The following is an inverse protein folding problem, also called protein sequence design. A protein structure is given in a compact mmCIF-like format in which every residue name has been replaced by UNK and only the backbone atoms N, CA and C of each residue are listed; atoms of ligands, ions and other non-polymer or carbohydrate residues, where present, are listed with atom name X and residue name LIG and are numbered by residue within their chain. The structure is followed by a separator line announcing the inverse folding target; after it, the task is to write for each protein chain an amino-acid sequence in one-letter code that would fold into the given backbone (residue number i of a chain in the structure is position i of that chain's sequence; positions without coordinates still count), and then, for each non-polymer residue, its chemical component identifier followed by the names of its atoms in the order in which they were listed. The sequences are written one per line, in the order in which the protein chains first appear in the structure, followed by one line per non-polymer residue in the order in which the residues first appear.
data_IF_988192706466
#
_entry.id   IF_988192706466
#
_cell.length_a   1.000
_cell.length_b   1.000
_cell.length_c   1.000
_cell.angle_alpha   90.00
_cell.angle_beta   90.00
_cell.angle_gamma   90.00
#
_symmetry.space_group_name_H-M   'P 1'
#
loop_
_entity.id
_entity.type
_entity.pdbx_description
1 polymer ?
#
# COMPACT_ATOMS: atom_id res chain seq x y z
N UNK A 1 -10.54 -8.34 -16.48
CA UNK A 1 -10.12 -9.43 -15.44
C UNK A 1 -11.45 -9.04 -14.38
N UNK A 2 -12.01 -9.98 -14.17
CA UNK A 2 -13.58 -10.50 -12.97
C UNK A 2 -12.75 -10.01 -11.58
N UNK A 3 -12.90 -8.83 -11.47
CA UNK A 3 -11.98 -9.00 -9.47
C UNK A 3 -13.47 -9.53 -8.60
N UNK A 4 -14.07 -9.26 -8.73
CA UNK A 4 -15.50 -9.44 -8.12
C UNK A 4 -15.43 -10.90 -7.46
N UNK A 5 -14.95 -12.07 -8.82
CA UNK A 5 -14.84 -13.17 -8.61
C UNK A 5 -13.73 -13.62 -8.04
N UNK A 6 -12.72 -13.36 -8.19
CA UNK A 6 -10.76 -13.54 -7.82
C UNK A 6 -10.85 -13.03 -6.43
N UNK A 7 -11.31 -11.93 -6.12
CA UNK A 7 -10.93 -11.39 -5.00
C UNK A 7 -12.24 -10.68 -4.29
N UNK A 8 -13.44 -11.93 -3.73
CA UNK A 8 -14.38 -11.42 -3.42
C UNK A 8 -14.46 -11.08 -1.39
N UNK A 9 -12.72 -10.75 -1.04
CA UNK A 9 -13.12 -10.16 0.01
C UNK A 9 -12.55 -8.65 0.11
N UNK A 10 -12.17 -8.42 -1.28
CA UNK A 10 -11.66 -7.38 -1.80
C UNK A 10 -13.05 -6.26 -1.96
N UNK A 11 -13.58 -7.10 -2.81
CA UNK A 11 -14.64 -6.29 -3.76
C UNK A 11 -15.89 -7.48 -3.97
N UNK A 12 -17.06 -6.95 -3.67
CA UNK A 12 -18.29 -7.70 -3.27
C UNK A 12 -19.40 -7.03 -4.67
N UNK A 13 -19.96 -7.55 -5.59
CA UNK A 13 -20.56 -7.43 -6.43
C UNK A 13 -21.80 -7.12 -5.54
N UNK A 14 -22.62 -5.85 -5.87
CA UNK A 14 -24.23 -5.58 -5.20
C UNK A 14 -25.38 -6.19 -6.14
N UNK A 15 -26.62 -6.69 -5.39
CA UNK A 15 -27.73 -6.68 -6.31
C UNK A 15 -28.27 -5.60 -7.35
N UNK A 16 -28.04 -4.70 -7.06
CA UNK A 16 -28.29 -3.53 -8.54
C UNK A 16 -26.80 -3.80 -9.59
N UNK A 17 -26.15 -5.11 -9.61
CA UNK A 17 -25.33 -4.54 -10.42
C UNK A 17 -23.97 -3.78 -10.19
N UNK A 18 -23.86 -2.88 -9.46
CA UNK A 18 -23.00 -1.84 -8.86
C UNK A 18 -21.67 -2.81 -8.19
N UNK A 19 -20.72 -2.23 -7.55
CA UNK A 19 -19.64 -3.08 -6.71
C UNK A 19 -19.10 -1.90 -5.44
N UNK A 20 -18.80 -2.89 -4.80
CA UNK A 20 -18.70 -2.53 -2.96
C UNK A 20 -17.05 -2.95 -2.63
N UNK A 21 -16.35 -1.77 -2.41
CA UNK A 21 -14.93 -2.20 -2.32
C UNK A 21 -15.10 -2.45 -0.59
N UNK A 22 -13.87 -3.38 -0.37
CA UNK A 22 -13.93 -3.87 1.05
C UNK A 22 -12.60 -2.79 1.63
N UNK A 23 -12.06 -2.70 0.82
CA UNK A 23 -10.36 -1.65 1.10
C UNK A 23 -11.10 -0.71 0.71
N UNK A 24 -10.62 0.36 1.34
CA UNK A 24 -10.40 1.70 1.12
C UNK A 24 -8.57 2.67 1.78
N UNK A 25 -8.76 3.44 0.54
CA UNK A 25 -7.84 4.13 0.53
C UNK A 25 -7.63 5.08 2.26
N UNK A 26 -6.81 5.11 2.83
CA UNK A 26 -6.93 6.41 4.06
C UNK A 26 -6.65 7.62 3.33
N UNK A 27 -8.20 8.58 3.31
CA UNK A 27 -7.79 9.47 2.83
C UNK A 27 -7.49 10.52 3.32
N UNK A 28 -6.61 12.05 3.55
CA UNK A 28 -6.39 13.29 4.24
C UNK A 28 -7.69 13.48 4.58
N UNK A 29 -7.49 13.66 6.10
CA UNK A 29 -8.58 14.37 7.10
C UNK A 29 -8.35 15.30 7.64
N UNK A 30 -8.88 16.97 7.55
CA UNK A 30 -8.84 17.71 8.42
C UNK A 30 -8.63 16.90 10.08
N UNK A 31 -9.64 15.90 10.62
CA UNK A 31 -9.47 15.75 11.78
C UNK A 31 -8.23 14.30 11.74
N UNK A 32 -7.91 13.63 10.94
CA UNK A 32 -6.62 12.70 11.54
C UNK A 32 -5.61 13.90 11.86
N UNK A 33 -5.06 14.65 10.87
CA UNK A 33 -3.88 15.88 11.24
C UNK A 33 -4.51 16.66 12.28
N UNK A 34 -5.45 16.86 12.99
CA UNK A 34 -5.58 17.90 14.16
C UNK A 34 -5.73 16.88 15.45
N UNK A 35 -6.32 15.23 15.66
CA UNK A 35 -5.90 14.93 16.48
C UNK A 35 -5.01 14.16 17.05
N UNK A 36 -4.37 13.82 15.74
CA UNK A 36 -2.91 12.65 15.12
C UNK A 36 -1.50 12.88 15.00
N UNK A 37 -1.97 14.57 14.36
CA UNK A 37 -0.41 15.14 13.78
C UNK A 37 -0.39 14.24 12.51
N UNK A 38 -1.35 13.52 12.27
CA UNK A 38 -1.03 12.90 10.71
C UNK A 38 -1.32 13.59 9.41
N UNK A 39 -0.20 13.71 8.67
CA UNK A 39 -0.14 14.46 7.49
C UNK A 39 -0.05 12.91 6.60
N UNK A 40 -1.15 12.76 5.89
CA UNK A 40 -1.22 11.23 5.27
C UNK A 40 -0.85 11.61 3.69
N UNK A 41 0.40 12.53 3.38
CA UNK A 41 1.13 13.10 2.35
C UNK A 41 2.03 12.45 2.52
N UNK A 42 2.65 11.45 1.41
CA UNK A 42 3.94 10.86 0.58
C UNK A 42 4.29 9.44 1.15
N UNK A 43 5.03 9.10 1.36
CA UNK A 43 5.86 7.97 1.97
C UNK A 43 6.03 8.11 3.61
N UNK A 44 6.58 9.38 3.48
CA UNK A 44 6.85 9.73 5.29
C UNK A 44 5.56 9.86 6.01
N UNK A 45 4.60 9.81 5.61
CA UNK A 45 3.21 9.84 6.18
C UNK A 45 2.92 8.33 6.32
N UNK A 46 3.71 7.11 5.74
CA UNK A 46 3.32 6.04 6.25
C UNK A 46 4.45 5.49 7.41
N UNK A 47 5.40 5.85 7.29
CA UNK A 47 6.05 5.97 8.44
C UNK A 47 5.64 6.20 9.94
N UNK A 48 4.99 7.75 9.87
CA UNK A 48 4.44 8.54 10.72
C UNK A 48 3.05 7.22 11.11
N UNK A 49 2.17 6.64 10.64
CA UNK A 49 1.33 5.89 10.92
C UNK A 49 1.74 4.90 11.84
N UNK A 50 2.64 4.55 11.25
CA UNK A 50 3.62 2.88 11.57
C UNK A 50 4.09 3.26 13.43
N UNK A 51 4.68 4.39 13.60
CA UNK A 51 5.37 5.20 15.05
C UNK A 51 4.03 5.39 15.33
N UNK A 52 2.85 5.96 15.03
CA UNK A 52 1.60 6.14 15.97
C UNK A 52 1.12 5.09 16.36
N UNK A 53 0.84 4.01 15.59
CA UNK A 53 0.82 2.53 15.82
C UNK A 53 1.56 1.76 16.96
N UNK A 54 2.34 2.30 17.02
CA UNK A 54 3.91 1.01 17.44
C UNK A 54 4.32 2.12 18.65
N UNK A 55 3.85 3.54 18.79
CA UNK A 55 4.51 3.96 19.53
C UNK A 55 6.39 4.19 19.54
N UNK A 56 6.34 3.77 18.87
CA UNK A 56 8.11 3.75 18.52
C UNK A 56 8.58 4.96 17.99
N UNK A 57 8.47 6.02 18.20
CA UNK A 57 9.17 7.28 17.13
C UNK A 57 8.80 8.22 18.42
N UNK A 58 9.70 9.48 18.13
CA UNK A 58 9.98 10.82 18.58
C UNK A 58 8.58 11.34 19.25
N UNK A 59 7.59 11.37 18.03
CA UNK A 59 6.50 11.93 18.05
C UNK A 59 5.33 11.37 18.82
N UNK A 60 4.51 9.74 18.98
CA UNK A 60 3.84 9.46 19.63
C UNK A 60 4.99 8.52 20.79
N UNK A 61 4.41 9.08 21.89
CA UNK A 61 4.82 8.26 23.25
C UNK A 61 3.67 7.06 23.56
N UNK A 62 2.57 7.29 23.01
CA UNK A 62 1.72 6.06 23.40
C UNK A 62 0.97 5.33 22.07
N UNK A 63 1.61 3.77 22.23
CA UNK A 63 1.20 2.96 21.00
C UNK A 63 -0.38 2.98 21.00
N UNK A 64 -0.81 3.13 19.74
CA UNK A 64 -2.21 2.94 19.14
C UNK A 64 -3.68 2.41 19.41
N UNK A 65 -1.95 0.95 19.04
CA UNK A 65 -2.98 -0.30 18.98
C UNK A 65 -3.01 -1.33 20.09
N UNK A 66 -2.43 -1.02 21.13
CA UNK A 66 -2.53 -1.70 22.32
C UNK A 66 -3.31 -0.85 22.90
N UNK A 67 -3.67 0.48 23.21
CA UNK A 67 -4.62 1.42 23.65
C UNK A 67 -5.88 1.40 23.62
N UNK A 68 -6.21 1.21 21.78
CA UNK A 68 -7.40 0.59 21.06
C UNK A 68 -7.71 -0.99 21.72
N UNK A 69 -6.62 -1.26 22.07
CA UNK A 69 -7.31 -3.05 22.56
C UNK A 69 -7.91 -3.08 23.82
N UNK A 70 -7.21 -2.17 24.54
CA UNK A 70 -7.78 -2.14 26.12
C UNK A 70 -8.94 -1.51 26.37
N UNK A 71 -9.07 -0.47 25.42
CA UNK A 71 -10.39 0.87 25.20
C UNK A 71 -11.53 -0.07 24.88
N UNK A 72 -11.30 -1.06 23.46
CA UNK A 72 -12.52 -1.58 22.64
C UNK A 72 -12.66 -3.29 23.50
N UNK A 73 -11.97 -3.92 23.76
CA UNK A 73 -11.78 -5.24 24.51
C UNK A 73 -12.02 -6.06 22.74
N UNK A 74 -11.65 -5.52 22.06
CA UNK A 74 -11.79 -6.23 20.76
C UNK A 74 -10.74 -6.04 19.91
N UNK A 75 -10.25 -7.25 19.10
CA UNK A 75 -9.14 -7.11 17.72
C UNK A 75 -9.78 -6.51 16.82
N UNK A 76 -9.06 -5.65 15.95
CA UNK A 76 -9.51 -5.10 14.99
C UNK A 76 -9.79 -6.50 13.47
N UNK A 77 -11.06 -6.06 12.96
CA UNK A 77 -11.49 -6.93 11.81
C UNK A 77 -11.04 -6.30 10.56
N UNK A 78 -10.46 -5.52 10.47
CA UNK A 78 -9.82 -5.24 9.07
C UNK A 78 -8.31 -5.17 9.54
N UNK A 79 -7.06 -4.96 8.41
CA UNK A 79 -5.81 -4.31 8.62
C UNK A 79 -5.82 -3.25 8.31
N UNK A 80 -4.66 -2.55 8.33
CA UNK A 80 -4.10 -1.29 7.69
C UNK A 80 -2.98 -1.76 7.04
N UNK A 81 -2.80 -1.52 6.02
CA UNK A 81 -1.63 -2.19 5.01
C UNK A 81 -1.58 -0.95 4.55
N UNK A 82 0.14 -0.87 4.61
CA UNK A 82 1.16 -0.16 4.09
C UNK A 82 1.55 -0.58 2.85
N UNK A 83 1.20 0.29 1.62
CA UNK A 83 1.32 -0.39 0.72
C UNK A 83 3.14 0.44 -0.11
N UNK A 84 3.85 0.40 -0.52
CA UNK A 84 5.20 0.80 -0.87
C UNK A 84 5.54 0.35 -2.39
N UNK A 85 6.26 1.43 -3.24
CA UNK A 85 7.17 0.59 -4.55
C UNK A 85 8.22 0.18 -3.66
N UNK A 86 8.44 -1.37 -4.42
CA UNK A 86 9.82 -1.76 -4.19
C UNK A 86 11.04 -1.24 -5.15
N UNK A 87 11.00 -0.45 -3.85
CA UNK A 87 12.57 0.20 -3.87
C UNK A 87 13.60 0.29 -2.69
N UNK A 88 13.90 -1.11 -1.91
CA UNK A 88 14.21 -1.88 -1.32
C UNK A 88 15.51 -1.68 -1.58
N UNK A 89 16.12 -2.10 -2.46
CA UNK A 89 17.61 -1.82 -2.69
C UNK A 89 17.81 -0.43 -2.77
N UNK A 90 17.48 0.93 -2.72
CA UNK A 90 18.00 2.06 -2.76
C UNK A 90 17.89 2.58 -1.27
N UNK A 91 18.87 2.80 -0.58
CA UNK A 91 19.18 3.05 0.92
C UNK A 91 18.59 4.33 0.85
N UNK A 92 18.35 5.33 -0.29
CA UNK A 92 17.84 6.51 -0.53
C UNK A 92 16.37 6.63 -0.17
N UNK A 93 15.37 5.81 -0.80
CA UNK A 93 14.31 5.37 -0.65
C UNK A 93 13.53 5.86 0.96
N UNK A 94 11.99 5.84 1.16
CA UNK A 94 11.35 6.12 1.67
C UNK A 94 11.33 4.80 1.92
N UNK A 95 10.95 3.55 1.48
CA UNK A 95 10.83 2.41 2.16
C UNK A 95 11.99 1.83 3.02
N UNK A 96 13.21 2.28 2.28
CA UNK A 96 14.17 1.60 2.80
C UNK A 96 14.99 2.26 4.55
N UNK A 97 14.23 3.79 4.46
CA UNK A 97 14.56 4.51 5.67
C UNK A 97 12.84 3.64 6.94
N UNK A 98 12.23 3.47 6.00
CA UNK A 98 11.19 2.29 6.84
C UNK A 98 12.08 1.93 7.73
N UNK A 99 12.04 0.72 6.68
CA UNK A 99 12.97 -0.64 7.15
C UNK A 99 13.89 -0.61 7.97
N UNK A 100 15.10 0.61 7.93
CA UNK A 100 15.63 0.59 8.56
C UNK A 100 15.32 1.44 10.07
N UNK A 101 14.67 2.05 10.43
CA UNK A 101 14.09 2.39 11.50
C UNK A 101 12.93 1.81 12.18
N UNK A 102 12.69 1.10 12.06
CA UNK A 102 11.98 -0.23 12.43
C UNK A 102 13.06 -1.66 12.99
N UNK A 103 14.08 -1.65 12.65
CA UNK A 103 14.91 -3.18 12.17
C UNK A 103 14.67 -3.51 12.05
N UNK A 104 13.82 -3.90 10.67
CA UNK A 104 13.72 -5.19 9.81
C UNK A 104 14.69 -5.69 9.51
N UNK A 105 14.99 -6.95 10.12
CA UNK A 105 16.21 -7.93 9.50
C UNK A 105 16.32 -8.11 8.20
N UNK A 106 17.59 -9.11 7.90
CA UNK A 106 17.55 -9.38 6.09
C UNK A 106 16.47 -10.00 5.59
N UNK A 107 15.88 -11.34 6.25
CA UNK A 107 14.97 -12.15 6.02
C UNK A 107 13.45 -11.40 5.91
N UNK A 108 12.84 -10.43 6.40
CA UNK A 108 12.15 -9.78 6.26
C UNK A 108 12.41 -8.71 4.95
N UNK A 109 12.95 -8.19 5.12
CA UNK A 109 13.84 -7.29 3.47
C UNK A 109 13.56 -8.33 2.33
N UNK A 110 14.35 -9.51 2.33
CA UNK A 110 14.09 -9.95 1.38
C UNK A 110 12.52 -10.80 0.92
N UNK A 111 12.17 -11.30 2.12
CA UNK A 111 10.51 -11.55 1.76
C UNK A 111 9.73 -10.17 0.89
N UNK A 112 10.20 -8.84 1.25
CA UNK A 112 9.38 -7.67 0.77
C UNK A 112 9.95 -7.73 -0.68
N UNK A 113 11.30 -7.68 -1.00
CA UNK A 113 12.00 -8.25 -2.21
C UNK A 113 11.15 -8.87 -3.34
N UNK A 114 10.42 -9.81 -2.55
CA UNK A 114 9.71 -11.03 -3.14
C UNK A 114 8.38 -10.85 -3.41
N UNK A 115 8.08 -9.21 -3.05
CA UNK A 115 6.65 -9.04 -3.09
C UNK A 115 5.81 -9.72 -1.89
N UNK A 116 6.37 -10.23 -0.90
CA UNK A 116 5.42 -10.69 0.24
C UNK A 116 5.10 -9.90 0.70
N UNK A 117 3.89 -10.10 2.15
CA UNK A 117 3.70 -9.37 2.67
C UNK A 117 4.07 -9.54 4.30
N UNK A 118 4.47 -8.35 5.02
CA UNK A 118 5.18 -8.63 5.94
C UNK A 118 3.86 -8.04 7.57
N UNK A 119 3.56 -8.28 8.23
CA UNK A 119 3.23 -8.00 9.74
C UNK A 119 4.11 -7.53 10.72
N UNK A 120 3.78 -6.10 10.63
CA UNK A 120 4.96 -5.01 11.09
C UNK A 120 4.59 -4.96 12.65
N UNK A 121 3.33 -5.37 13.63
CA UNK A 121 2.85 -5.81 14.60
C UNK A 121 2.38 -6.78 14.80
N UNK A 122 3.46 -7.61 15.37
CA UNK A 122 3.00 -9.03 15.95
C UNK A 122 1.70 -9.29 16.78
N UNK A 123 0.69 -9.99 16.49
CA UNK A 123 -0.84 -10.41 16.81
C UNK A 123 -1.27 -8.92 16.40
N UNK A 124 -0.89 -8.45 15.77
CA UNK A 124 -1.90 -6.96 15.65
C UNK A 124 -2.47 -6.60 13.70
N UNK A 125 -2.79 -5.91 13.40
CA UNK A 125 -3.32 -5.63 12.15
C UNK A 125 -2.63 -4.66 10.99
N UNK A 126 -1.66 -4.62 11.30
CA UNK A 126 -0.58 -3.51 10.58
C UNK A 126 0.19 -4.17 9.80
N UNK A 127 0.31 -4.29 8.21
CA UNK A 127 0.63 -4.79 7.49
C UNK A 127 1.66 -4.17 6.39
N UNK A 128 2.88 -4.45 5.69
CA UNK A 128 3.82 -3.77 4.69
C UNK A 128 3.41 -4.86 3.48
N UNK A 129 3.60 -4.20 2.75
CA UNK A 129 3.25 -4.83 1.67
C UNK A 129 4.39 -4.08 0.05
N UNK A 130 4.92 -4.54 -0.57
CA UNK A 130 5.45 -3.85 -1.86
C UNK A 130 4.80 -4.98 -3.27
N UNK A 131 4.77 -4.39 -4.19
CA UNK A 131 4.62 -5.05 -5.74
C UNK A 131 5.53 -5.60 -6.18
N UNK A 132 5.61 -6.30 -7.00
CA UNK A 132 7.18 -7.17 -7.35
C UNK A 132 7.59 -6.44 -8.12
N UNK A 133 8.83 -6.90 -7.92
CA UNK A 133 9.87 -6.05 -9.31
C UNK A 133 9.59 -6.21 -10.74
N UNK A 134 9.67 -5.06 -11.15
CA UNK A 134 9.94 -5.45 -12.73
C UNK A 134 10.86 -6.24 -12.97
N UNK A 135 10.66 -7.00 -14.74
CA UNK A 135 11.70 -7.65 -14.85
C UNK A 135 12.93 -6.87 -15.45
N UNK A 136 14.08 -7.93 -14.84
CA UNK A 136 15.43 -7.34 -15.12
C UNK A 136 15.80 -5.70 -13.94
N UNK A 137 14.51 -5.25 -13.21
CA UNK A 137 15.02 -4.23 -12.51
C UNK A 137 15.56 -4.76 -10.98
N UNK A 138 16.46 -3.91 -10.20
CA UNK A 138 16.62 -3.57 -8.56
C UNK A 138 15.44 -2.65 -7.88
N UNK A 139 15.05 -1.84 -8.38
CA UNK A 139 14.21 -1.09 -8.07
C UNK A 139 12.98 -0.98 -8.86
N UNK A 140 11.62 -0.79 -8.19
CA UNK A 140 10.81 -0.74 -8.99
C UNK A 140 9.45 -0.11 -8.21
N UNK A 141 8.61 0.88 -9.05
CA UNK A 141 7.51 1.98 -8.84
C UNK A 141 6.47 0.80 -9.64
N UNK A 142 5.31 1.47 -9.12
CA UNK A 142 3.76 1.07 -9.33
C UNK A 142 3.66 1.07 -10.83
N UNK A 143 4.20 2.01 -11.26
CA UNK A 143 3.79 2.41 -12.75
C UNK A 143 4.60 1.05 -13.47
N UNK A 144 5.94 0.81 -12.88
CA UNK A 144 6.43 -0.63 -14.60
C UNK A 144 5.82 -1.66 -13.91
N UNK A 145 4.36 -1.78 -13.14
CA UNK A 145 3.50 -3.01 -13.55
C UNK A 145 2.51 -2.93 -14.74
N UNK A 146 2.48 -1.67 -15.33
CA UNK A 146 1.58 -1.21 -16.32
C UNK A 146 2.90 -1.81 -17.36
N UNK A 147 2.05 -2.08 -18.90
CA UNK A 147 3.04 -3.10 -20.06
C UNK A 147 3.37 -1.65 -20.53
N UNK A 148 4.33 -1.89 -21.47
CA UNK A 148 5.52 -0.70 -22.26
C UNK A 148 4.35 0.04 -22.70
N UNK A 149 3.44 -0.47 -23.56
CA UNK A 149 2.46 0.10 -24.45
C UNK A 149 1.73 1.26 -23.81
N UNK A 150 1.84 0.76 -22.48
CA UNK A 150 0.60 1.77 -21.80
C UNK A 150 1.29 2.63 -21.30
N UNK A 151 2.25 2.70 -20.85
CA UNK A 151 3.78 3.72 -20.32
C UNK A 151 4.26 4.65 -21.56
N UNK A 152 4.13 4.00 -22.53
CA UNK A 152 4.70 4.79 -23.75
C UNK A 152 3.50 5.88 -24.45
N UNK A 153 2.17 5.57 -24.04
CA UNK A 153 1.47 6.76 -24.09
C UNK A 153 1.50 8.42 -24.09
N UNK A 154 1.98 9.03 -25.68
CA UNK A 154 1.82 10.43 -25.92
C UNK A 154 0.55 10.99 -25.50
N UNK A 155 1.15 11.87 -24.33
CA UNK A 155 -0.17 12.95 -23.99
C UNK A 155 0.13 14.74 -24.34
N UNK A 156 -0.86 15.10 -25.32
CA UNK A 156 -0.39 16.23 -26.00
C UNK A 156 1.10 16.46 -26.12
N UNK A 157 1.46 15.44 -26.99
CA UNK A 157 2.84 15.68 -27.69
C UNK A 157 3.81 15.23 -27.25
N UNK A 158 3.27 14.81 -25.42
CA UNK A 158 4.44 14.45 -24.20
C UNK A 158 4.33 12.87 -24.28
N UNK A 159 5.93 12.64 -23.45
CA UNK A 159 5.96 11.31 -22.83
C UNK A 159 6.05 11.59 -21.35
N UNK A 160 5.85 10.00 -21.09
CA UNK A 160 5.68 9.72 -19.65
C UNK A 160 7.20 9.93 -18.76
N UNK A 161 7.63 10.76 -17.62
CA UNK A 161 8.49 10.71 -17.00
C UNK A 161 8.33 10.15 -15.46
N UNK A 162 9.15 9.22 -15.11
CA UNK A 162 8.73 8.79 -13.51
C UNK A 162 9.77 10.34 -12.77
N UNK A 163 10.48 10.69 -13.08
CA UNK A 163 11.37 11.37 -12.30
C UNK A 163 10.89 13.14 -12.12
N UNK A 164 11.08 13.43 -10.52
CA UNK A 164 10.74 14.83 -10.41
C UNK A 164 10.81 15.84 -10.70
N UNK A 165 11.86 15.63 -11.51
CA UNK A 165 12.48 16.44 -12.25
C UNK A 165 12.65 16.61 -13.70
N UNK A 166 11.37 16.32 -14.29
CA UNK A 166 11.20 16.00 -15.60
C UNK A 166 10.76 17.41 -16.16
N UNK A 167 11.38 17.57 -17.28
CA UNK A 167 10.79 18.98 -18.06
C UNK A 167 9.95 18.62 -18.95
N UNK A 168 8.60 19.67 -17.82
CA UNK A 168 7.00 19.67 -18.45
C UNK A 168 6.54 19.75 -20.32
N UNK A 169 7.50 20.53 -20.51
CA UNK A 169 7.57 20.75 -22.59
C UNK A 169 7.69 19.74 -22.96
N UNK A 170 8.33 18.43 -22.93
CA UNK A 170 8.82 17.26 -23.44
C UNK A 170 7.74 16.45 -22.79
N UNK A 171 7.94 16.35 -21.70
CA UNK A 171 7.79 14.79 -20.76
C UNK A 171 5.94 15.57 -19.73
N UNK A 172 5.29 14.52 -19.34
CA UNK A 172 4.74 14.51 -18.19
C UNK A 172 4.84 13.65 -17.05
N UNK A 173 4.72 14.00 -16.00
CA UNK A 173 4.05 13.33 -14.53
C UNK A 173 3.42 12.50 -14.36
N UNK A 174 3.64 11.49 -13.23
CA UNK A 174 2.46 10.97 -12.85
C UNK A 174 1.05 11.04 -12.90
N UNK A 175 1.18 12.23 -12.29
CA UNK A 175 -0.51 12.85 -12.00
C UNK A 175 -1.27 12.94 -13.63
N UNK A 176 -1.07 13.15 -14.80
CA UNK A 176 -1.03 13.14 -16.25
C UNK A 176 -1.19 11.56 -16.33
N UNK A 177 -0.19 10.56 -15.53
CA UNK A 177 -0.39 9.69 -16.33
C UNK A 177 -1.78 8.81 -15.86
N UNK A 178 -1.98 8.76 -14.15
CA UNK A 178 -2.94 8.45 -13.41
C UNK A 178 -4.22 8.83 -13.90
N UNK A 179 -4.37 10.03 -14.39
CA UNK A 179 -5.58 10.72 -14.95
C UNK A 179 -5.87 9.53 -16.47
N UNK A 180 -4.75 9.54 -16.89
CA UNK A 180 -4.99 8.42 -18.59
C UNK A 180 -4.96 7.39 -18.26
N UNK A 181 -4.55 6.47 -17.25
CA UNK A 181 -5.13 5.24 -16.97
C UNK A 181 -6.62 5.42 -16.21
N UNK A 182 -7.01 6.13 -15.58
CA UNK A 182 -8.81 6.14 -14.91
C UNK A 182 -9.85 6.69 -16.25
N UNK A 183 -9.37 7.06 -17.12
CA UNK A 183 -9.59 7.43 -18.19
C UNK A 183 -9.75 6.25 -19.42
N UNK A 184 -8.78 5.04 -19.59
CA UNK A 184 -8.83 4.29 -20.21
C UNK A 184 -8.56 2.99 -19.42
N UNK A 185 -9.09 2.70 -17.73
CA UNK A 185 -9.24 1.92 -17.77
C UNK A 185 -9.93 0.55 -18.23
N UNK A 186 -10.72 0.38 -19.05
CA UNK A 186 -11.37 -0.93 -19.72
C UNK A 186 -10.73 -1.48 -20.56
N UNK A 187 -9.51 -0.40 -21.15
CA UNK A 187 -8.43 -0.98 -21.86
C UNK A 187 -7.01 -1.47 -21.66
N UNK A 188 -6.78 -1.17 -20.60
CA UNK A 188 -5.55 -1.40 -20.13
C UNK A 188 -5.40 -2.88 -19.15
N UNK A 189 -4.03 -3.42 -19.19
CA UNK A 189 -4.32 -4.33 -18.80
C UNK A 189 -3.26 -4.47 -17.58
N UNK A 190 -4.19 -5.18 -16.79
CA UNK A 190 -3.31 -4.88 -14.93
C UNK A 190 -3.53 -6.17 -14.75
N UNK A 191 -3.02 -7.13 -15.44
CA UNK A 191 -2.70 -8.38 -14.86
C UNK A 191 -1.39 -8.63 -14.63
N UNK A 192 -0.28 -7.47 -14.56
CA UNK A 192 0.93 -7.30 -13.10
C UNK A 192 0.54 -7.38 -12.55
N UNK A 193 -0.56 -6.27 -11.65
CA UNK A 193 -0.96 -6.27 -10.26
C UNK A 193 -1.36 -7.10 -9.82
N UNK A 194 -1.70 -8.29 -10.26
CA UNK A 194 -2.23 -9.86 -9.65
C UNK A 194 -1.86 -9.86 -7.93
N UNK A 195 0.03 -10.05 -8.18
CA UNK A 195 0.36 -10.53 -6.81
C UNK A 195 0.32 -9.23 -5.82
N UNK A 196 0.06 -7.89 -6.09
CA UNK A 196 -0.33 -7.24 -5.38
C UNK A 196 -1.24 -7.24 -4.29
N UNK A 197 -2.68 -7.75 -5.46
CA UNK A 197 -3.84 -7.71 -5.12
C UNK A 197 -3.82 -9.02 -3.87
N UNK A 198 -2.97 -10.41 -4.93
CA UNK A 198 -3.10 -11.24 -3.70
C UNK A 198 -2.81 -11.19 -2.37
N UNK A 199 -1.60 -10.37 -2.31
CA UNK A 199 -1.03 -9.58 -1.02
C UNK A 199 -1.59 -8.81 -0.15
N UNK A 200 -2.61 -7.95 -0.76
CA UNK A 200 -3.65 -6.98 0.39
C UNK A 200 -4.53 -7.67 0.33
N UNK A 201 -5.32 -8.86 -0.12
CA UNK A 201 -6.34 -10.34 0.06
C UNK A 201 -5.34 -11.60 1.17
N UNK A 202 -4.40 -11.32 1.25
CA UNK A 202 -3.41 -12.51 1.94
C UNK A 202 -3.70 -11.63 3.50
N UNK A 203 -3.90 -10.45 3.39
CA UNK A 203 -3.58 -9.60 4.87
C UNK A 203 -4.97 -9.90 5.34
N UNK A 204 -6.03 -9.06 4.49
CA UNK A 204 -7.48 -9.12 5.02
C UNK A 204 -7.93 -10.69 5.26
N UNK A 205 -7.23 -11.80 4.84
CA UNK A 205 -7.64 -12.78 5.38
C UNK A 205 -6.88 -13.28 6.76
N UNK A 206 -5.74 -13.24 6.90
CA UNK A 206 -5.20 -13.52 7.76
C UNK A 206 -5.39 -12.50 9.22
N UNK A 207 -6.00 -10.74 8.90
CA UNK A 207 -6.65 -10.64 9.81
C UNK A 207 -7.93 -10.73 10.78
N UNK A 208 -8.94 -11.35 9.78
CA UNK A 208 -10.45 -12.20 10.18
C UNK A 208 -10.27 -13.63 10.32
N UNK A 209 -8.78 -14.12 10.01
CA UNK A 209 -8.84 -15.27 10.44
C UNK A 209 -8.56 -15.54 12.27
N UNK A 210 -7.71 -14.08 12.03
CA UNK A 210 -7.06 -14.26 14.34
C UNK A 210 -8.36 -13.26 14.74
N UNK A 211 -9.44 -12.62 14.69
CA UNK A 211 -10.48 -12.80 15.26
C UNK A 211 -11.48 -13.71 15.70
N UNK A 212 -11.64 -14.85 14.70
CA UNK A 212 -11.89 -16.27 15.08
C UNK A 212 -11.58 -16.95 15.72
N UNK A 213 -10.16 -17.25 16.89
CA UNK A 213 -9.61 -17.45 17.35
C UNK A 213 -10.08 -17.18 18.76
N UNK A 214 -10.73 -18.32 19.42
CA UNK A 214 -10.94 -18.02 20.57
C UNK A 214 -9.69 -17.25 21.29
N UNK A 215 -10.13 -16.47 22.25
CA UNK A 215 -8.85 -16.17 23.27
C UNK A 215 -8.53 -17.52 24.35
N UNK A 216 -7.84 -18.21 24.34
CA UNK A 216 -7.36 -19.49 25.22
C UNK A 216 -7.95 -18.99 26.58
N UNK A 217 -8.62 -19.41 27.44
CA UNK A 217 -8.66 -19.50 28.99
C UNK A 217 -7.16 -20.03 29.78
#
# INVERSE_FOLDING_TARGET
MNLHRRYPELVVRQPDGTFAFQVRFLHRSKRLRYFFDLSLDGADAMKNLYELYTGKGAHWKTAYYPYFLALSGKKPQWPVILVYDNEINDKTRPISKLLHSIGMGEEGKERLKKSLKEQLVAGGNLYLVTHPLAEGKSVSEIEDLFAERTRAVVIDGRGLSLRDDYDPQVSYGKDAFSKYVLSHYQTIDFVRFIPLLDRIRDAVAETQAAEQEPEGV
#
